data_IF_986798882160
#
_entry.id   IF_986798882160
#
_cell.length_a   1.000
_cell.length_b   1.000
_cell.length_c   1.000
_cell.angle_alpha   90.00
_cell.angle_beta   90.00
_cell.angle_gamma   90.00
#
_symmetry.space_group_name_H-M   'P 1'
#
loop_
_entity.id
_entity.type
_entity.pdbx_description
1 polymer ?
#
# COMPACT_ATOMS: atom_id res chain seq x y z
N UNK A 1 6.05 21.98 -3.24
CA UNK A 1 4.92 21.70 -4.19
C UNK A 1 3.60 21.67 -3.98
N UNK A 2 2.58 22.12 -4.66
CA UNK A 2 1.04 21.73 -4.14
C UNK A 2 0.55 20.33 -5.34
N UNK A 3 -0.58 19.36 -5.20
CA UNK A 3 -1.23 18.70 -5.76
C UNK A 3 -2.65 19.43 -5.41
N UNK A 4 -3.74 19.53 -6.58
CA UNK A 4 -5.05 19.58 -7.04
C UNK A 4 -5.56 18.80 -7.67
N UNK A 5 -6.64 17.82 -6.65
CA UNK A 5 -6.88 16.80 -7.66
C UNK A 5 -8.50 16.42 -7.63
N UNK A 6 -9.31 16.65 -8.64
CA UNK A 6 -10.93 16.69 -8.69
C UNK A 6 -11.16 15.62 -9.90
N UNK A 7 -12.25 14.52 -8.73
CA UNK A 7 -12.35 13.36 -8.79
C UNK A 7 -13.88 13.40 -8.89
N UNK A 8 -14.46 12.76 -9.89
CA UNK A 8 -15.92 12.80 -9.69
C UNK A 8 -15.83 10.69 -9.75
N UNK A 9 -16.60 9.94 -8.85
CA UNK A 9 -16.96 8.52 -8.94
C UNK A 9 -18.08 7.83 -8.68
N UNK A 10 -18.90 7.36 -9.24
CA UNK A 10 -20.23 7.11 -9.29
C UNK A 10 -19.93 5.47 -9.38
N UNK A 11 -21.05 5.04 -8.53
CA UNK A 11 -20.53 3.21 -7.95
C UNK A 11 -22.28 2.93 -7.92
N UNK A 12 -22.59 2.18 -9.14
CA UNK A 12 -24.01 0.82 -9.00
C UNK A 12 -23.89 -0.06 -8.95
N UNK A 13 -24.23 -0.27 -7.55
CA UNK A 13 -23.91 -2.67 -7.27
C UNK A 13 -25.27 -2.90 -7.83
N UNK A 14 -25.73 -3.31 -8.92
CA UNK A 14 -26.83 -3.88 -9.15
C UNK A 14 -26.96 -4.99 -8.76
N UNK A 15 -26.15 -5.78 -8.64
CA UNK A 15 -25.85 -7.36 -8.57
C UNK A 15 -26.31 -7.89 -6.82
N UNK A 16 -26.70 -7.76 -5.89
CA UNK A 16 -26.68 -7.85 -4.87
C UNK A 16 -27.99 -7.45 -4.04
N UNK A 17 -28.79 -8.03 -3.67
CA UNK A 17 -30.27 -7.72 -2.82
C UNK A 17 -30.16 -6.86 -2.20
N UNK A 18 -29.21 -5.60 -2.05
CA UNK A 18 -29.19 -4.22 -1.37
C UNK A 18 -28.94 -3.19 -2.22
N UNK A 19 -29.56 -3.05 -3.21
CA UNK A 19 -28.87 -2.04 -4.48
C UNK A 19 -28.23 -0.96 -3.53
N UNK A 20 -27.06 -0.51 -3.44
CA UNK A 20 -26.24 0.71 -2.92
C UNK A 20 -26.01 1.54 -4.08
N UNK A 21 -26.02 2.58 -4.37
CA UNK A 21 -25.20 3.17 -4.81
C UNK A 21 -24.30 4.74 -4.12
N UNK A 22 -23.61 4.28 -3.99
CA UNK A 22 -22.07 5.85 -3.48
C UNK A 22 -21.87 6.28 -4.75
N UNK A 23 -21.95 7.56 -4.75
CA UNK A 23 -21.46 8.37 -5.28
C UNK A 23 -20.63 10.05 -4.52
N UNK A 24 -19.65 10.00 -5.41
CA UNK A 24 -18.83 10.88 -4.97
C UNK A 24 -18.68 12.30 -5.96
N UNK A 25 -19.32 13.41 -5.48
CA UNK A 25 -20.08 14.32 -6.98
C UNK A 25 -19.46 15.73 -6.18
N UNK A 26 -18.58 16.48 -6.23
CA UNK A 26 -17.18 16.26 -6.42
C UNK A 26 -16.39 15.69 -5.22
N UNK A 27 -15.57 15.18 -5.44
CA UNK A 27 -14.29 14.46 -4.47
C UNK A 27 -13.06 16.08 -4.86
N UNK A 28 -12.44 16.80 -4.34
CA UNK A 28 -11.71 17.81 -4.34
C UNK A 28 -10.69 17.19 -3.04
N UNK A 29 -9.14 17.37 -3.78
CA UNK A 29 -8.25 17.03 -2.65
C UNK A 29 -7.03 18.14 -2.91
N UNK A 30 -6.81 18.97 -1.74
CA UNK A 30 -5.88 19.60 -2.02
C UNK A 30 -4.63 19.15 -1.15
N UNK A 31 -3.51 19.30 -1.92
CA UNK A 31 -2.36 18.31 -0.82
C UNK A 31 -0.97 19.52 -1.03
N UNK A 32 -0.63 19.93 0.08
CA UNK A 32 1.04 20.44 0.45
C UNK A 32 1.70 19.37 0.50
N UNK A 33 3.14 19.33 -0.33
CA UNK A 33 4.46 18.51 0.43
C UNK A 33 5.06 19.72 1.45
N UNK A 34 5.98 19.07 2.01
CA UNK A 34 6.63 19.19 3.32
C UNK A 34 6.79 20.65 2.42
N UNK A 35 6.83 21.62 3.43
CA UNK A 35 7.25 23.70 3.08
C UNK A 35 8.03 23.85 4.27
N UNK A 36 9.42 24.34 4.02
CA UNK A 36 9.78 24.91 4.94
C UNK A 36 9.44 26.08 5.69
N UNK A 37 9.32 26.69 7.01
CA UNK A 37 9.01 27.25 7.56
C UNK A 37 9.84 28.70 7.67
N UNK A 38 10.03 29.61 6.36
CA UNK A 38 10.81 30.72 6.29
C UNK A 38 12.59 29.69 7.10
N UNK A 39 13.18 30.34 8.02
CA UNK A 39 14.72 29.83 8.72
C UNK A 39 14.23 29.09 10.15
N UNK A 40 13.00 28.37 10.39
CA UNK A 40 12.86 28.03 12.01
C UNK A 40 13.19 26.70 11.54
N UNK A 41 13.67 25.80 10.61
CA UNK A 41 13.77 24.74 10.35
C UNK A 41 12.37 23.57 10.60
N UNK A 42 10.98 24.29 11.07
CA UNK A 42 10.12 23.92 11.04
C UNK A 42 9.36 23.55 9.28
N UNK A 43 8.72 22.18 9.05
CA UNK A 43 8.19 21.96 8.19
C UNK A 43 6.56 21.99 8.28
N UNK A 44 6.22 22.48 7.72
CA UNK A 44 4.81 22.40 7.62
C UNK A 44 4.28 21.79 6.07
N UNK A 45 2.87 20.71 6.42
CA UNK A 45 2.16 20.19 5.20
C UNK A 45 0.37 20.51 5.78
N UNK A 46 -0.53 20.18 4.79
CA UNK A 46 -1.78 20.60 4.82
C UNK A 46 -2.43 19.37 3.78
N UNK A 47 -3.06 18.46 4.59
CA UNK A 47 -4.13 17.86 3.36
C UNK A 47 -5.71 18.16 3.87
N UNK A 48 -6.28 18.73 2.78
CA UNK A 48 -7.28 19.63 2.17
C UNK A 48 -8.68 18.20 1.43
N UNK A 49 -9.41 17.89 1.82
CA UNK A 49 -10.70 17.48 0.98
C UNK A 49 -12.16 17.37 1.59
N UNK A 50 -12.57 18.03 0.19
CA UNK A 50 -14.12 18.19 0.32
C UNK A 50 -14.56 16.51 -0.61
N UNK A 51 -15.40 16.21 -0.03
CA UNK A 51 -16.65 15.58 -0.69
C UNK A 51 -17.92 15.45 -0.56
N UNK A 52 -18.68 15.62 -1.52
CA UNK A 52 -20.28 15.15 -1.65
C UNK A 52 -20.55 14.57 -1.76
N UNK A 53 -20.85 13.23 -1.30
CA UNK A 53 -21.13 11.91 -0.81
C UNK A 53 -22.79 12.04 -1.16
N UNK A 54 -23.61 10.75 -1.67
CA UNK A 54 -24.65 10.66 -2.35
C UNK A 54 -24.69 9.18 -2.04
N UNK A 55 -25.69 8.73 -1.38
CA UNK A 55 -25.73 7.22 -1.32
C UNK A 55 -27.56 6.83 -1.52
N UNK A 56 -28.14 5.84 -2.38
CA UNK A 56 -28.84 5.84 -2.68
C UNK A 56 -29.11 4.23 -2.22
N UNK A 57 -30.17 4.33 -0.97
CA UNK A 57 -30.55 2.82 -0.33
C UNK A 57 -31.86 2.10 -0.79
N UNK A 58 -31.68 1.63 -2.15
CA UNK A 58 -32.79 1.08 -2.81
C UNK A 58 -32.90 -0.31 -2.06
N UNK A 59 -33.30 -0.26 -0.79
CA UNK A 59 -33.95 -1.44 -0.15
C UNK A 59 -35.10 -1.61 0.25
N UNK A 60 -36.20 -0.56 -0.50
CA UNK A 60 -37.36 -0.45 -0.58
C UNK A 60 -38.09 0.59 -2.00
N UNK A 61 -38.36 0.15 -2.66
CA UNK A 61 -38.82 1.17 -3.82
C UNK A 61 -40.06 2.53 -3.49
N UNK A 62 -40.53 1.90 -2.06
CA UNK A 62 -41.53 2.56 -1.43
C UNK A 62 -40.85 4.12 -0.27
N UNK A 63 -39.63 3.67 0.18
CA UNK A 63 -39.18 4.58 1.05
C UNK A 63 -37.61 5.20 0.50
N UNK A 64 -37.88 6.69 0.95
CA UNK A 64 -36.73 7.31 -0.21
C UNK A 64 -35.69 7.97 1.24
N UNK A 65 -34.82 6.63 0.63
CA UNK A 65 -33.17 6.41 2.06
C UNK A 65 -32.76 7.36 1.27
N UNK A 66 -32.40 8.36 0.19
CA UNK A 66 -31.35 9.19 -0.50
C UNK A 66 -30.89 9.59 0.39
N UNK A 67 -29.58 9.42 0.87
CA UNK A 67 -28.62 9.96 1.87
C UNK A 67 -27.08 11.33 1.58
N UNK A 68 -27.55 12.45 1.55
CA UNK A 68 -26.82 13.36 0.79
C UNK A 68 -25.84 14.01 2.12
N UNK A 69 -24.67 13.85 1.92
CA UNK A 69 -23.93 14.53 3.42
C UNK A 69 -22.94 15.22 2.56
N UNK A 70 -22.27 16.54 2.77
CA UNK A 70 -21.22 17.10 2.26
C UNK A 70 -20.03 17.42 3.22
N UNK A 71 -18.73 16.53 3.14
CA UNK A 71 -17.73 16.52 4.21
C UNK A 71 -16.73 17.51 4.00
N UNK A 72 -16.15 18.55 4.71
CA UNK A 72 -15.10 18.87 4.36
C UNK A 72 -14.09 19.07 5.64
N UNK A 73 -12.69 18.52 4.87
CA UNK A 73 -11.49 17.90 6.23
C UNK A 73 -10.48 18.44 5.66
N UNK A 74 -9.58 19.12 6.98
CA UNK A 74 -8.30 20.06 6.97
C UNK A 74 -7.56 19.53 7.72
N UNK A 75 -6.49 18.95 7.55
CA UNK A 75 -5.61 18.42 8.07
C UNK A 75 -4.27 18.88 8.13
N UNK A 76 -3.87 20.22 8.85
CA UNK A 76 -2.02 20.71 8.82
C UNK A 76 -1.57 19.70 10.27
N UNK A 77 -0.07 20.03 9.41
CA UNK A 77 0.62 19.31 9.96
C UNK A 77 1.98 20.33 10.17
N UNK A 78 2.28 20.08 11.11
CA UNK A 78 4.05 20.73 11.66
C UNK A 78 4.75 19.52 12.32
N UNK A 79 5.85 19.83 11.06
CA UNK A 79 6.68 18.69 11.53
C UNK A 79 8.66 18.70 11.65
N UNK A 80 9.65 18.84 13.15
CA UNK A 80 10.66 19.31 12.85
C UNK A 80 11.77 18.10 12.91
N UNK A 81 12.73 18.09 12.96
CA UNK A 81 13.52 17.20 12.66
C UNK A 81 15.00 17.88 13.90
N UNK A 82 15.23 17.21 14.92
CA UNK A 82 16.36 17.78 16.10
C UNK A 82 17.38 16.10 15.72
N UNK A 83 18.64 16.96 16.04
CA UNK A 83 20.02 16.17 15.62
C UNK A 83 20.10 15.84 16.99
N UNK A 84 19.55 15.15 17.99
CA UNK A 84 20.24 14.79 19.58
C UNK A 84 21.45 14.68 19.63
N UNK A 85 22.26 13.76 18.52
CA UNK A 85 23.58 13.62 18.78
C UNK A 85 23.66 13.18 16.75
N UNK A 86 25.02 13.25 16.66
CA UNK A 86 25.21 12.79 14.97
C UNK A 86 24.88 11.94 14.44
N UNK A 87 24.04 10.90 15.48
CA UNK A 87 23.88 9.71 15.09
C UNK A 87 22.92 8.88 15.74
N UNK A 88 21.91 10.37 16.38
CA UNK A 88 20.79 10.38 16.82
C UNK A 88 19.69 11.41 16.37
N UNK A 89 18.84 11.22 15.35
CA UNK A 89 17.61 12.00 14.99
C UNK A 89 16.34 12.00 16.05
N UNK A 90 15.82 13.17 15.88
CA UNK A 90 14.43 12.96 16.67
C UNK A 90 12.88 13.65 15.94
N UNK A 91 12.44 13.15 15.12
CA UNK A 91 11.48 14.15 14.47
C UNK A 91 10.22 13.60 15.18
N UNK A 92 9.33 14.99 15.64
CA UNK A 92 8.43 14.98 16.33
C UNK A 92 7.38 15.81 14.82
N UNK A 93 6.04 15.07 15.04
CA UNK A 93 5.20 15.66 14.05
C UNK A 93 4.19 15.89 15.09
N UNK A 94 3.12 16.99 14.42
CA UNK A 94 1.45 18.03 15.25
C UNK A 94 0.95 18.10 14.21
N UNK A 95 -0.59 16.96 14.03
CA UNK A 95 -1.43 17.29 13.08
C UNK A 95 -2.70 17.24 14.00
N UNK A 96 -3.17 18.78 13.48
CA UNK A 96 -4.53 18.44 13.83
C UNK A 96 -5.69 18.70 12.65
N UNK A 97 -6.64 18.28 12.84
CA UNK A 97 -7.61 17.68 12.04
C UNK A 97 -9.02 18.21 12.25
N UNK A 98 -9.69 19.01 11.68
CA UNK A 98 -11.05 19.82 11.69
C UNK A 98 -11.61 18.91 10.56
N UNK A 99 -12.90 18.04 10.84
CA UNK A 99 -13.75 17.75 9.54
C UNK A 99 -15.63 18.25 10.39
N UNK A 100 -15.91 18.48 8.84
CA UNK A 100 -17.30 19.50 9.08
C UNK A 100 -17.89 18.24 8.07
N UNK A 101 -18.99 18.14 8.42
CA UNK A 101 -19.98 17.53 7.81
C UNK A 101 -21.45 18.41 7.85
N UNK A 102 -22.01 18.38 7.02
CA UNK A 102 -23.32 19.27 6.59
C UNK A 102 -24.69 18.44 7.40
N UNK A 103 -24.35 17.22 7.46
CA UNK A 103 -25.47 16.57 8.23
C UNK A 103 -24.94 15.00 9.11
N UNK A 104 -25.03 15.02 10.32
CA UNK A 104 -25.29 13.35 10.87
C UNK A 104 -25.92 11.89 10.59
N UNK A 105 -25.84 11.31 10.73
CA UNK A 105 -27.34 10.26 10.46
C UNK A 105 -28.06 10.59 11.58
N UNK A 106 -29.24 10.17 11.34
CA UNK A 106 -30.74 10.97 11.57
C UNK A 106 -30.98 11.99 11.35
N UNK A 107 -30.59 12.36 10.51
CA UNK A 107 -30.51 14.09 10.36
C UNK A 107 -30.13 15.12 11.26
N UNK A 108 -29.32 15.19 12.06
CA UNK A 108 -28.74 15.29 13.22
C UNK A 108 -28.37 17.48 12.89
N UNK A 109 -28.21 17.70 11.56
CA UNK A 109 -27.83 18.35 11.34
C UNK A 109 -26.19 18.64 11.12
N UNK A 110 -25.87 20.25 10.86
CA UNK A 110 -24.26 20.28 10.70
C UNK A 110 -23.66 20.31 12.10
N UNK A 111 -22.31 19.33 11.85
CA UNK A 111 -21.43 19.24 13.25
C UNK A 111 -20.06 19.22 12.44
N UNK A 112 -19.50 19.05 13.70
CA UNK A 112 -17.82 19.21 13.42
C UNK A 112 -17.16 18.07 14.53
N UNK A 113 -16.54 17.80 13.61
CA UNK A 113 -14.84 16.67 14.63
C UNK A 113 -13.31 16.88 14.94
N UNK A 114 -13.01 17.15 15.63
CA UNK A 114 -11.40 17.69 15.78
C UNK A 114 -11.12 16.21 16.40
N UNK A 115 -10.04 16.09 15.63
CA UNK A 115 -8.66 15.80 16.30
C UNK A 115 -7.63 15.81 16.45
N UNK A 116 -6.42 15.52 16.99
CA UNK A 116 -5.27 15.47 17.75
C UNK A 116 -4.18 14.50 17.16
N UNK A 117 -3.25 14.27 16.21
CA UNK A 117 -2.34 12.69 15.74
C UNK A 117 -1.04 14.08 16.14
N UNK A 118 -0.11 12.88 17.14
CA UNK A 118 0.79 13.36 17.30
C UNK A 118 2.23 11.92 17.10
N UNK A 119 3.35 12.17 16.21
CA UNK A 119 4.01 11.07 16.00
C UNK A 119 5.29 11.54 16.63
N UNK A 120 6.19 10.95 17.14
CA UNK A 120 7.50 10.99 17.12
C UNK A 120 7.94 10.15 16.71
N UNK A 121 9.20 10.00 15.76
CA UNK A 121 10.38 9.03 15.38
C UNK A 121 11.77 9.45 15.91
N UNK A 122 11.95 8.27 16.61
CA UNK A 122 13.60 8.34 16.80
C UNK A 122 14.76 7.46 16.20
N UNK A 123 15.63 8.30 15.02
CA UNK A 123 16.12 7.61 14.14
C UNK A 123 17.70 7.13 14.85
N UNK A 124 17.90 6.35 14.75
CA UNK A 124 19.75 5.62 15.42
C UNK A 124 19.96 5.12 16.52
N UNK A 125 21.19 4.92 16.64
CA UNK A 125 22.14 4.71 16.10
C UNK A 125 22.52 4.25 14.42
N UNK A 126 23.07 4.70 13.48
CA UNK A 126 23.18 3.94 12.39
C UNK A 126 24.70 3.04 12.60
N UNK A 127 24.86 2.00 12.62
CA UNK A 127 25.83 1.13 12.49
C UNK A 127 26.22 0.92 11.19
N UNK A 128 27.31 1.51 10.42
CA UNK A 128 28.16 0.55 9.34
C UNK A 128 29.32 -0.02 9.24
N UNK A 129 29.27 -0.48 8.04
CA UNK A 129 30.80 -1.79 7.99
C UNK A 129 30.98 -1.70 6.45
N UNK A 130 32.07 -1.38 6.12
CA UNK A 130 32.56 -1.62 4.52
C UNK A 130 33.92 -2.89 4.75
N UNK A 131 32.92 -3.63 3.74
CA UNK A 131 34.23 -4.81 3.90
C UNK A 131 34.98 -4.88 2.29
N UNK A 132 36.16 -5.29 1.92
CA UNK A 132 36.51 -5.21 0.77
C UNK A 132 36.12 -6.88 0.56
N UNK A 133 36.34 -6.26 -1.02
CA UNK A 133 36.00 -8.31 -1.34
C UNK A 133 36.91 -8.42 -2.40
N UNK A 134 37.52 -9.74 -2.96
CA UNK A 134 38.16 -10.11 -3.57
C UNK A 134 37.15 -10.23 -5.13
N UNK A 135 36.36 -9.94 -5.30
CA UNK A 135 35.77 -9.98 -6.57
C UNK A 135 35.69 -8.74 -7.20
N UNK A 136 36.70 -8.93 -8.40
CA UNK A 136 36.74 -7.50 -9.34
C UNK A 136 35.21 -6.70 -9.55
N UNK A 137 34.49 -7.45 -9.83
CA UNK A 137 33.23 -6.83 -9.88
C UNK A 137 32.08 -5.88 -9.31
N UNK A 138 32.60 -6.49 -7.87
CA UNK A 138 31.92 -6.17 -6.45
C UNK A 138 32.91 -5.70 -5.39
N UNK A 139 34.00 -5.09 -5.67
CA UNK A 139 35.05 -4.48 -4.85
C UNK A 139 34.87 -4.22 -3.16
N UNK A 140 33.58 -3.61 -3.11
CA UNK A 140 33.25 -3.40 -1.63
C UNK A 140 31.53 -3.85 -0.83
N UNK A 141 31.45 -4.07 -0.40
CA UNK A 141 30.10 -4.25 0.03
C UNK A 141 29.70 -2.99 1.45
N UNK A 142 28.79 -2.70 1.85
CA UNK A 142 28.72 -1.67 2.92
C UNK A 142 27.53 -2.47 3.90
N UNK A 143 27.30 -3.34 4.95
CA UNK A 143 26.56 -3.22 5.80
C UNK A 143 25.90 -2.68 6.35
N UNK A 144 24.56 -1.74 6.64
CA UNK A 144 23.89 -0.80 7.47
C UNK A 144 23.18 -1.70 8.16
N UNK A 145 22.85 -1.17 9.67
CA UNK A 145 21.87 -1.64 10.55
C UNK A 145 20.97 -0.20 11.22
N UNK A 146 20.05 -0.03 10.80
CA UNK A 146 19.67 1.06 11.32
C UNK A 146 17.70 0.65 12.11
N UNK A 147 18.16 1.36 13.44
CA UNK A 147 16.96 1.16 14.36
C UNK A 147 16.32 2.47 14.37
N UNK A 148 14.84 2.06 14.52
CA UNK A 148 13.86 2.86 14.74
C UNK A 148 12.92 2.73 15.31
N UNK A 149 12.59 3.97 16.20
CA UNK A 149 11.50 3.80 17.24
C UNK A 149 10.69 4.74 16.28
N UNK A 150 9.01 4.74 16.83
CA UNK A 150 7.89 5.41 16.19
C UNK A 150 6.78 5.26 17.25
N UNK A 151 6.40 6.45 17.82
CA UNK A 151 5.27 6.82 18.46
C UNK A 151 4.46 7.19 17.82
N UNK A 152 3.20 6.92 17.98
CA UNK A 152 1.85 7.34 17.27
C UNK A 152 1.19 7.22 18.56
N UNK A 153 0.23 8.94 18.38
CA UNK A 153 -0.80 9.09 19.59
C UNK A 153 -2.14 9.77 18.60
N UNK A 154 -3.09 9.16 18.62
CA UNK A 154 -4.39 9.72 18.44
C UNK A 154 -5.51 9.37 19.27
N UNK A 155 -5.88 10.72 20.12
CA UNK A 155 -6.70 10.78 21.41
C UNK A 155 -7.93 9.85 20.79
N UNK A 156 -8.97 9.45 22.31
CA UNK A 156 -10.08 8.67 21.57
C UNK A 156 -10.76 10.07 21.36
N UNK A 157 -11.97 10.19 20.33
CA UNK A 157 -12.92 10.42 19.76
C UNK A 157 -14.52 10.42 20.52
N UNK A 158 -14.93 11.79 21.30
CA UNK A 158 -16.04 11.65 22.16
C UNK A 158 -17.11 10.28 21.26
N UNK A 159 -17.74 9.50 22.06
CA UNK A 159 -18.71 8.56 21.85
C UNK A 159 -19.86 8.86 21.07
N UNK A 160 -20.08 10.21 21.49
CA UNK A 160 -21.16 10.62 21.33
C UNK A 160 -21.20 11.57 19.49
N UNK A 161 -19.97 11.62 18.93
CA UNK A 161 -19.63 12.11 17.44
C UNK A 161 -19.43 10.91 16.95
N UNK A 162 -19.10 9.85 17.29
CA UNK A 162 -18.85 8.41 16.68
C UNK A 162 -20.14 8.01 16.19
N UNK A 163 -21.30 8.47 16.99
CA UNK A 163 -22.97 7.68 16.77
C UNK A 163 -23.34 9.14 15.25
N UNK A 164 -22.89 9.65 15.41
CA UNK A 164 -23.26 10.68 14.12
C UNK A 164 -22.60 10.34 13.15
N UNK A 165 -21.56 9.85 13.09
CA UNK A 165 -20.83 9.70 11.99
C UNK A 165 -21.03 8.43 10.98
N UNK A 166 -21.39 8.45 9.68
CA UNK A 166 -21.77 7.53 8.52
C UNK A 166 -20.26 7.63 8.01
N UNK A 167 -19.67 6.53 8.00
CA UNK A 167 -18.06 5.49 7.30
C UNK A 167 -18.34 5.75 6.37
N UNK A 168 -17.76 6.25 5.33
CA UNK A 168 -17.67 6.38 3.85
C UNK A 168 -16.39 5.98 3.78
N UNK A 169 -14.54 6.37 4.13
CA UNK A 169 -13.57 6.26 3.99
C UNK A 169 -13.14 6.64 5.20
N UNK A 170 -11.60 6.20 4.86
CA UNK A 170 -10.52 6.33 5.91
C UNK A 170 -10.73 7.57 6.91
N UNK A 171 -11.15 8.75 6.26
CA UNK A 171 -11.22 10.06 7.05
C UNK A 171 -12.36 9.67 8.08
N UNK A 172 -13.51 9.40 8.06
CA UNK A 172 -14.13 9.03 9.16
C UNK A 172 -14.12 7.62 9.63
N UNK A 173 -12.93 6.89 9.32
CA UNK A 173 -13.33 5.81 10.70
C UNK A 173 -12.05 6.15 11.20
N UNK A 174 -11.23 7.30 11.71
CA UNK A 174 -10.15 7.61 12.31
C UNK A 174 -10.45 6.79 14.07
N UNK A 175 -9.80 5.73 14.19
CA UNK A 175 -9.28 5.13 15.25
C UNK A 175 -8.08 5.50 16.46
N UNK A 176 -8.58 5.49 17.47
CA UNK A 176 -7.75 5.83 18.68
C UNK A 176 -6.58 4.63 18.69
N UNK A 177 -5.56 5.83 18.80
CA UNK A 177 -4.08 5.18 18.88
C UNK A 177 -3.26 5.73 20.10
N UNK A 178 -2.51 4.66 20.48
CA UNK A 178 -1.37 4.88 21.60
C UNK A 178 -0.28 3.52 21.13
N UNK A 179 0.61 4.18 20.06
CA UNK A 179 1.23 2.66 19.74
C UNK A 179 2.52 2.88 19.65
N UNK A 180 3.88 2.18 20.35
CA UNK A 180 5.02 2.36 19.75
C UNK A 180 5.60 1.41 18.79
N UNK A 181 5.97 1.75 17.53
CA UNK A 181 6.65 0.70 16.71
C UNK A 181 7.78 0.96 16.78
N UNK A 182 8.74 -0.41 17.03
CA UNK A 182 10.12 -0.33 16.73
C UNK A 182 10.34 -1.34 15.46
N UNK A 183 11.52 -0.99 14.91
CA UNK A 183 12.19 -2.17 13.55
C UNK A 183 13.41 -1.49 13.38
N UNK A 184 14.10 -2.88 12.99
CA UNK A 184 15.42 -2.99 12.88
C UNK A 184 15.36 -3.01 11.44
N UNK A 185 15.95 -2.10 10.52
CA UNK A 185 16.34 -2.17 9.20
C UNK A 185 17.56 -2.71 8.81
N UNK A 186 17.83 -4.07 7.76
CA UNK A 186 19.31 -3.95 7.84
C UNK A 186 19.59 -4.04 6.70
N UNK A 187 20.81 -3.47 6.06
CA UNK A 187 20.87 -3.38 4.21
C UNK A 187 22.33 -3.24 3.80
N UNK A 188 22.53 -4.25 2.96
CA UNK A 188 23.89 -4.98 2.38
C UNK A 188 23.53 -3.63 1.19
N UNK A 189 24.72 -3.07 0.83
CA UNK A 189 24.61 -2.21 -0.42
C UNK A 189 25.84 -2.65 -0.81
N UNK A 190 26.03 -3.01 -2.71
CA UNK A 190 26.91 -3.76 -3.25
C UNK A 190 27.89 -2.43 -3.92
N UNK A 191 29.08 -1.93 -4.32
CA UNK A 191 29.51 -1.30 -5.11
C UNK A 191 29.89 -2.05 -6.16
N UNK A 192 29.49 -1.42 -7.34
CA UNK A 192 29.73 -2.33 -8.59
C UNK A 192 30.05 -1.90 -9.69
N UNK A 193 31.14 -2.69 -10.48
CA UNK A 193 31.72 -1.74 -11.86
C UNK A 193 30.90 -1.77 -12.92
N UNK A 194 30.48 -0.72 -13.48
CA UNK A 194 29.48 0.19 -14.76
C UNK A 194 30.01 -0.76 -15.85
N UNK A 195 31.21 -1.71 -16.25
CA UNK A 195 31.88 -1.79 -17.26
C UNK A 195 32.49 -1.02 -18.29
N UNK A 196 32.47 0.42 -17.44
CA UNK A 196 33.24 1.58 -18.56
C UNK A 196 33.96 2.18 -17.42
N UNK A 197 34.42 1.57 -16.41
CA UNK A 197 35.52 1.69 -15.71
C UNK A 197 35.06 2.71 -14.26
N UNK A 198 33.35 3.07 -14.34
CA UNK A 198 33.05 3.73 -13.19
C UNK A 198 32.04 2.48 -11.97
N UNK A 199 31.62 2.95 -10.74
CA UNK A 199 30.98 2.23 -10.36
C UNK A 199 30.24 2.82 -9.71
N UNK A 200 28.77 2.16 -9.87
CA UNK A 200 27.51 2.31 -9.44
C UNK A 200 27.03 1.76 -7.45
N UNK A 201 26.82 2.07 -7.10
CA UNK A 201 26.19 1.45 -5.44
C UNK A 201 24.54 1.07 -5.78
N UNK A 202 24.61 -0.35 -5.44
CA UNK A 202 23.27 -0.81 -5.30
C UNK A 202 22.69 -1.34 -4.14
N UNK A 203 21.49 -1.40 -3.78
CA UNK A 203 20.89 -1.85 -2.79
C UNK A 203 20.89 -3.13 -2.89
N UNK A 204 21.55 -4.62 -2.66
CA UNK A 204 21.45 -5.71 -2.96
C UNK A 204 20.69 -6.63 -1.61
N UNK A 205 20.33 -6.36 -0.36
CA UNK A 205 19.95 -7.11 0.23
C UNK A 205 18.91 -5.66 0.99
N UNK A 206 17.65 -5.95 1.48
CA UNK A 206 17.25 -5.17 2.54
C UNK A 206 16.32 -5.94 3.82
N UNK A 207 16.94 -6.27 4.94
CA UNK A 207 15.76 -6.94 5.67
C UNK A 207 15.20 -5.92 6.99
N UNK A 208 14.12 -6.05 6.76
CA UNK A 208 13.22 -5.27 8.03
C UNK A 208 12.53 -6.39 8.82
N UNK A 209 12.91 -6.23 10.01
CA UNK A 209 11.87 -7.16 11.70
C UNK A 209 10.90 -5.38 12.05
N UNK A 210 9.67 -5.71 12.19
CA UNK A 210 9.37 -4.29 12.97
C UNK A 210 8.33 -5.39 13.95
N UNK A 211 7.74 -4.70 14.90
CA UNK A 211 6.58 -5.07 15.58
C UNK A 211 6.35 -3.68 16.34
N UNK A 212 4.71 -3.61 16.81
CA UNK A 212 4.52 -2.97 17.90
C UNK A 212 3.89 -3.30 18.91
N UNK A 213 3.64 -2.09 19.90
CA UNK A 213 3.37 -2.37 21.27
C UNK A 213 2.10 -1.47 21.35
N UNK A 214 0.55 -1.40 21.83
CA UNK A 214 0.06 -0.85 21.78
C UNK A 214 -0.55 -0.66 23.20
N UNK A 215 0.02 0.66 23.78
CA UNK A 215 -0.23 1.32 25.48
C UNK A 215 -1.60 1.23 25.62
N UNK A 216 -2.73 1.20 24.73
CA UNK A 216 -3.91 1.31 25.36
C UNK A 216 -4.49 -0.11 25.22
N UNK A 217 -4.44 -0.71 24.84
CA UNK A 217 -4.22 -2.43 25.14
C UNK A 217 -3.81 -2.87 25.96
N UNK A 218 -2.58 -2.37 26.71
CA UNK A 218 -1.70 -2.73 27.40
C UNK A 218 -2.08 -2.38 29.18
N UNK A 219 -3.27 -1.33 28.85
CA UNK A 219 -4.19 -1.12 29.68
C UNK A 219 -5.35 -1.15 30.03
N UNK A 220 -6.06 -1.65 29.11
CA UNK A 220 -7.26 -1.94 29.55
C UNK A 220 -7.50 -2.55 30.54
N UNK A 221 -8.82 -2.80 31.20
CA UNK A 221 -9.34 -3.89 31.83
C UNK A 221 -9.69 -4.98 31.34
N UNK A 222 -8.66 -6.07 31.86
CA UNK A 222 -8.76 -7.43 31.13
C UNK A 222 -10.04 -8.46 31.72
N UNK A 223 -10.51 -9.41 30.41
CA UNK A 223 -11.68 -9.87 30.81
C UNK A 223 -11.52 -11.20 30.72
N UNK A 224 -11.99 -12.22 30.80
CA UNK A 224 -11.61 -13.72 30.18
C UNK A 224 -12.03 -13.91 29.04
N UNK A 225 -12.91 -13.05 28.15
CA UNK A 225 -13.37 -12.58 26.87
C UNK A 225 -12.57 -11.57 25.70
N UNK A 226 -12.21 -10.85 26.86
CA UNK A 226 -11.30 -9.71 25.55
C UNK A 226 -9.94 -10.15 26.83
N UNK A 227 -8.87 -10.95 26.37
CA UNK A 227 -7.69 -10.44 27.23
C UNK A 227 -7.04 -9.53 26.67
N UNK A 228 -5.64 -9.28 27.17
CA UNK A 228 -5.07 -7.86 26.83
C UNK A 228 -3.81 -8.24 25.93
N UNK A 229 -3.71 -8.37 24.92
CA UNK A 229 -2.86 -8.44 23.83
C UNK A 229 -2.03 -7.03 23.22
N UNK A 230 -1.08 -6.18 23.99
CA UNK A 230 -1.07 -4.88 23.14
C UNK A 230 0.28 -5.36 22.37
N UNK A 231 1.03 -6.36 22.46
CA UNK A 231 2.14 -6.49 20.91
C UNK A 231 1.16 -7.17 19.80
N UNK A 232 1.73 -6.16 18.57
CA UNK A 232 1.53 -6.72 17.27
C UNK A 232 1.92 -8.21 16.64
N UNK A 233 1.95 -8.98 15.91
CA UNK A 233 2.11 -9.57 14.70
C UNK A 233 3.84 -9.04 14.50
N UNK A 234 4.75 -9.76 14.47
CA UNK A 234 5.81 -9.87 14.42
C UNK A 234 5.67 -9.90 12.95
N UNK A 235 6.50 -8.65 12.04
CA UNK A 235 6.53 -8.66 10.63
C UNK A 235 8.31 -8.48 10.19
N UNK A 236 7.89 -9.20 9.18
CA UNK A 236 9.46 -9.79 8.49
C UNK A 236 9.47 -9.24 6.64
N UNK A 237 10.09 -8.54 6.86
CA UNK A 237 10.20 -7.99 5.50
C UNK A 237 11.83 -8.06 4.65
N UNK A 238 12.01 -8.56 3.17
CA UNK A 238 13.32 -9.24 3.12
C UNK A 238 13.34 -9.25 1.26
N UNK A 239 13.85 -7.92 0.55
CA UNK A 239 13.93 -7.85 -0.68
C UNK A 239 15.87 -8.15 -0.75
N UNK A 240 15.63 -9.23 -1.61
CA UNK A 240 17.10 -9.41 -1.90
C UNK A 240 17.20 -9.59 -3.52
N UNK A 241 18.46 -8.65 -4.07
CA UNK A 241 19.56 -8.94 -5.39
C UNK A 241 20.74 -8.93 -4.86
N UNK A 242 21.51 -10.08 -4.56
CA UNK A 242 22.78 -10.18 -4.06
C UNK A 242 23.02 -11.13 -4.93
N UNK A 243 23.09 -11.97 -5.63
CA UNK A 243 22.66 -12.04 -7.25
C UNK A 243 22.16 -12.19 -8.34
N UNK A 244 22.56 -11.60 -9.32
CA UNK A 244 22.00 -11.12 -10.74
C UNK A 244 22.50 -12.95 -11.42
N UNK A 245 21.51 -13.61 -12.46
CA UNK A 245 20.06 -12.71 -11.67
C UNK A 245 18.72 -13.06 -11.43
N UNK A 246 19.42 -13.22 -9.82
CA UNK A 246 18.23 -13.85 -9.27
C UNK A 246 17.73 -12.64 -8.08
N UNK A 247 16.28 -12.77 -7.94
CA UNK A 247 15.28 -12.09 -7.51
C UNK A 247 14.71 -12.56 -5.98
N UNK A 248 15.08 -11.96 -5.00
CA UNK A 248 14.30 -13.00 -3.57
C UNK A 248 13.33 -11.98 -3.21
N UNK A 249 11.83 -12.19 -3.12
CA UNK A 249 11.02 -11.24 -1.98
C UNK A 249 10.84 -12.52 -1.20
N UNK A 250 10.39 -11.82 -0.12
CA UNK A 250 9.81 -12.51 1.11
C UNK A 250 8.98 -11.68 2.26
N UNK A 251 7.96 -11.71 2.48
CA UNK A 251 7.10 -10.83 3.71
C UNK A 251 6.54 -12.29 4.66
N UNK A 252 6.24 -12.13 6.03
CA UNK A 252 5.59 -12.69 6.61
C UNK A 252 5.40 -12.44 7.69
N UNK A 253 4.34 -12.58 8.55
CA UNK A 253 3.55 -11.94 9.71
C UNK A 253 3.81 -13.42 10.58
N UNK A 254 4.10 -13.57 12.29
CA UNK A 254 4.03 -14.29 12.80
C UNK A 254 3.29 -13.54 14.44
N UNK A 255 2.20 -14.34 14.97
CA UNK A 255 1.45 -14.21 15.75
C UNK A 255 2.07 -14.19 16.97
N UNK A 256 2.18 -13.30 18.11
CA UNK A 256 3.08 -13.58 19.40
C UNK A 256 2.44 -14.43 20.30
N UNK A 257 1.29 -13.74 20.05
CA UNK A 257 0.02 -14.65 20.95
C UNK A 257 -0.76 -15.62 21.06
N UNK A 258 -0.88 -16.05 19.83
CA UNK A 258 -0.95 -17.83 19.12
C UNK A 258 -0.09 -18.55 18.77
N UNK A 259 1.11 -17.87 19.37
CA UNK A 259 2.62 -18.98 18.39
C UNK A 259 2.25 -19.48 17.33
N UNK A 260 1.84 -18.72 15.92
CA UNK A 260 1.90 -19.38 14.67
C UNK A 260 2.01 -18.03 13.92
N UNK A 261 2.15 -18.42 12.69
CA UNK A 261 2.75 -17.65 11.29
C UNK A 261 1.27 -17.11 10.77
N UNK A 262 0.90 -16.53 10.67
CA UNK A 262 -0.14 -15.63 9.90
C UNK A 262 -0.49 -15.67 8.61
N UNK A 263 0.98 -15.08 7.83
CA UNK A 263 0.83 -14.83 6.48
C UNK A 263 2.64 -15.02 6.18
N UNK A 264 2.50 -15.90 5.05
CA UNK A 264 4.14 -16.29 4.65
C UNK A 264 3.97 -16.39 3.08
N UNK A 265 4.44 -15.30 2.36
CA UNK A 265 5.04 -14.98 0.97
C UNK A 265 6.17 -14.64 0.60
N UNK A 266 6.24 -15.51 -0.55
CA UNK A 266 7.57 -15.86 -0.84
C UNK A 266 7.45 -15.90 -2.49
N UNK A 267 8.42 -14.80 -3.15
CA UNK A 267 8.83 -14.73 -4.44
C UNK A 267 9.96 -14.62 -4.69
N UNK A 268 10.19 -16.00 -5.60
CA UNK A 268 11.41 -16.17 -6.32
C UNK A 268 11.25 -15.10 -8.35
N UNK A 269 12.07 -13.93 -8.37
CA UNK A 269 12.32 -13.99 -9.76
C UNK A 269 13.77 -14.50 -10.37
N UNK A 270 13.90 -14.78 -11.78
CA UNK A 270 14.35 -15.40 -12.44
C UNK A 270 14.60 -14.71 -13.80
N UNK A 271 16.08 -13.85 -13.97
CA UNK A 271 16.28 -12.90 -15.08
C UNK A 271 17.55 -13.72 -15.98
N UNK A 272 17.64 -14.99 -16.75
CA UNK A 272 18.41 -14.92 -17.28
C UNK A 272 19.23 -14.54 -18.57
N UNK A 273 18.05 -13.07 -19.17
CA UNK A 273 18.63 -12.19 -20.27
C UNK A 273 18.00 -11.39 -19.70
N UNK A 274 18.07 -9.88 -20.31
CA UNK A 274 17.41 -8.57 -19.89
C UNK A 274 16.19 -8.89 -20.34
N UNK A 275 16.01 -9.56 -21.36
CA UNK A 275 14.66 -8.99 -22.41
C UNK A 275 13.83 -10.18 -21.46
N UNK A 276 13.87 -11.42 -20.63
CA UNK A 276 13.22 -12.25 -20.22
C UNK A 276 13.08 -12.51 -18.72
N UNK A 277 12.15 -12.31 -18.09
CA UNK A 277 12.41 -13.18 -16.51
C UNK A 277 10.72 -13.70 -16.40
N UNK A 278 11.15 -14.12 -15.66
CA UNK A 278 10.34 -15.64 -14.44
C UNK A 278 10.30 -15.02 -13.14
N UNK A 279 8.60 -15.26 -12.97
CA UNK A 279 8.68 -15.26 -11.73
C UNK A 279 7.45 -16.47 -10.58
N UNK A 280 8.34 -16.80 -9.66
CA UNK A 280 7.23 -18.18 -9.08
C UNK A 280 6.97 -17.33 -7.19
N UNK A 281 5.78 -17.26 -7.36
CA UNK A 281 5.24 -16.74 -6.29
C UNK A 281 4.27 -17.22 -5.65
N UNK A 282 4.95 -17.83 -4.17
CA UNK A 282 3.72 -18.46 -3.37
C UNK A 282 3.09 -17.50 -1.87
N UNK A 283 1.99 -17.61 -1.96
CA UNK A 283 1.02 -17.03 -0.60
C UNK A 283 0.53 -17.42 0.23
N UNK A 284 0.75 -17.46 1.23
CA UNK A 284 -0.25 -18.48 2.79
C UNK A 284 -0.64 -17.45 3.24
N UNK A 285 -1.73 -17.82 3.77
CA UNK A 285 -2.41 -17.06 4.75
C UNK A 285 -3.29 -17.81 5.48
N UNK A 286 -2.68 -17.98 6.46
CA UNK A 286 -3.82 -18.82 7.74
C UNK A 286 -4.93 -18.14 8.23
N UNK A 287 -5.92 -19.53 7.85
CA UNK A 287 -7.09 -19.77 8.03
C UNK A 287 -8.15 -18.91 6.34
N UNK A 288 -7.17 -18.91 5.35
CA UNK A 288 -7.20 -17.93 4.02
C UNK A 288 -7.22 -19.16 3.15
N UNK A 289 -6.57 -18.38 1.73
CA UNK A 289 -6.24 -18.69 1.06
C UNK A 289 -4.80 -19.38 0.51
N UNK A 290 -4.16 -20.37 0.45
CA UNK A 290 -2.90 -20.83 0.24
C UNK A 290 -2.73 -20.78 -1.56
N UNK A 291 -1.91 -19.93 -2.10
CA UNK A 291 -1.77 -19.70 -3.61
C UNK A 291 -0.48 -19.55 -3.95
N UNK A 292 -0.12 -20.22 -5.43
CA UNK A 292 0.81 -20.19 -6.17
C UNK A 292 0.64 -19.29 -7.50
N UNK A 293 1.53 -18.76 -7.54
CA UNK A 293 1.27 -17.83 -9.07
C UNK A 293 3.00 -17.83 -9.64
N UNK A 294 2.65 -18.73 -11.27
CA UNK A 294 4.12 -18.47 -12.18
C UNK A 294 3.58 -17.56 -13.14
N UNK A 295 4.86 -16.63 -13.11
CA UNK A 295 4.85 -15.32 -14.37
C UNK A 295 5.81 -15.75 -15.13
N UNK A 296 5.84 -15.27 -16.63
CA UNK A 296 6.26 -14.98 -17.07
C UNK A 296 6.54 -13.62 -18.03
N UNK A 297 7.30 -12.82 -18.42
CA UNK A 297 7.27 -11.89 -18.48
C UNK A 297 8.60 -11.45 -19.91
N UNK A 298 8.28 -11.46 -21.15
CA UNK A 298 9.58 -11.52 -21.98
C UNK A 298 8.98 -10.58 -23.35
N UNK A 299 9.95 -9.62 -23.53
CA UNK A 299 10.20 -8.59 -24.57
C UNK A 299 11.10 -9.42 -25.78
N UNK A 300 10.36 -9.79 -26.57
CA UNK A 300 10.70 -10.82 -27.72
C UNK A 300 11.21 -10.40 -28.59
N UNK A 301 10.52 -8.88 -28.82
CA UNK A 301 11.17 -7.92 -30.13
C UNK A 301 10.76 -6.07 -29.16
N UNK A 302 11.65 -5.45 -30.64
CA UNK A 302 11.65 -4.24 -29.89
C UNK A 302 10.14 -3.96 -30.57
N UNK A 303 9.72 -3.16 -29.14
CA UNK A 303 8.25 -2.27 -28.73
C UNK A 303 7.46 -3.73 -28.42
N UNK A 304 7.90 -4.87 -28.34
CA UNK A 304 6.95 -6.14 -27.82
C UNK A 304 6.92 -6.82 -26.79
N UNK A 305 6.21 -6.95 -26.23
CA UNK A 305 6.39 -7.72 -24.62
C UNK A 305 5.09 -8.55 -24.77
N UNK A 306 5.42 -9.92 -24.37
CA UNK A 306 4.10 -10.82 -23.66
C UNK A 306 4.66 -10.84 -22.48
N UNK A 307 3.11 -11.14 -21.58
CA UNK A 307 3.43 -11.59 -20.25
C UNK A 307 2.15 -12.68 -19.94
N UNK A 308 2.87 -13.69 -19.43
CA UNK A 308 1.33 -14.25 -19.08
C UNK A 308 1.72 -15.13 -17.87
N UNK A 309 0.47 -15.37 -16.78
CA UNK A 309 0.58 -15.55 -15.39
C UNK A 309 -0.19 -16.76 -15.36
N UNK A 310 -0.47 -17.95 -14.27
CA UNK A 310 -1.08 -18.74 -13.79
C UNK A 310 -1.07 -18.40 -12.04
N UNK A 311 -2.38 -18.63 -11.88
CA UNK A 311 -2.76 -18.89 -10.10
C UNK A 311 -3.15 -20.35 -9.87
N UNK A 312 -2.62 -20.62 -9.37
CA UNK A 312 -3.31 -22.34 -9.00
C UNK A 312 -3.75 -22.51 -7.01
N UNK A 313 -5.14 -22.21 -6.82
CA UNK A 313 -4.94 -22.59 -5.74
C UNK A 313 -4.63 -24.07 -5.00
N UNK A 314 -4.16 -24.02 -3.89
CA UNK A 314 -3.13 -25.02 -3.34
C UNK A 314 -4.01 -26.32 -2.61
N UNK A 315 -5.05 -25.42 -1.86
CA UNK A 315 -6.11 -26.38 -1.54
C UNK A 315 -6.87 -27.34 -1.76
N UNK A 316 -7.32 -27.07 -3.25
CA UNK A 316 -8.42 -27.39 -4.10
C UNK A 316 -7.71 -27.77 -5.43
N UNK A 317 -6.43 -28.09 -5.45
CA UNK A 317 -5.45 -28.13 -6.68
C UNK A 317 -6.39 -27.19 -8.36
N UNK A 318 -6.96 -26.27 -8.40
CA UNK A 318 -7.68 -25.06 -9.24
C UNK A 318 -6.73 -24.84 -9.94
N UNK A 319 -7.01 -24.35 -11.28
CA UNK A 319 -6.80 -23.11 -11.44
C UNK A 319 -7.26 -21.78 -10.99
N UNK A 320 -7.13 -20.75 -10.19
CA UNK A 320 -7.92 -19.99 -10.12
C UNK A 320 -7.90 -18.81 -11.11
N UNK A 321 -6.91 -18.55 -11.84
CA UNK A 321 -6.88 -17.31 -12.96
C UNK A 321 -5.42 -18.10 -13.86
N UNK A 322 -6.12 -17.50 -15.13
CA UNK A 322 -5.14 -17.31 -16.16
C UNK A 322 -4.71 -16.19 -16.87
N UNK A 323 -4.03 -15.01 -16.81
CA UNK A 323 -3.78 -13.68 -17.30
C UNK A 323 -2.83 -14.52 -19.06
N UNK A 324 -3.14 -13.72 -19.78
CA UNK A 324 -2.04 -13.70 -21.07
C UNK A 324 -2.40 -11.93 -21.52
N UNK A 325 -0.98 -11.53 -21.62
CA UNK A 325 -1.27 -9.64 -22.44
C UNK A 325 -0.22 -10.34 -23.65
N UNK A 326 -0.45 -8.91 -24.52
CA UNK A 326 0.87 -8.87 -25.69
C UNK A 326 0.30 -7.29 -25.84
N UNK A 327 1.68 -6.80 -25.35
CA UNK A 327 1.65 -5.35 -25.97
C UNK A 327 2.42 -5.19 -26.70
N UNK A 328 2.02 -3.87 -27.28
CA UNK A 328 3.08 -3.25 -28.42
C UNK A 328 3.47 -1.42 -27.87
N UNK A 329 4.89 -1.32 -27.95
CA UNK A 329 5.02 0.43 -27.88
C UNK A 329 5.65 0.67 -29.27
N UNK A 330 5.09 1.93 -29.40
CA UNK A 330 5.81 2.24 -30.61
C UNK A 330 7.33 2.63 -30.36
N UNK A 331 8.45 2.22 -31.39
CA UNK A 331 9.89 2.73 -30.69
C UNK A 331 10.11 4.40 -30.23
N UNK A 332 8.77 5.55 -31.14
CA UNK A 332 9.17 6.23 -30.78
C UNK A 332 8.26 6.79 -29.38
N UNK A 333 7.83 5.85 -29.14
CA UNK A 333 6.87 5.99 -27.63
C UNK A 333 6.02 6.63 -27.92
N UNK A 334 5.35 7.19 -29.28
CA UNK A 334 3.76 7.76 -29.47
C UNK A 334 2.71 7.30 -28.92
N UNK A 335 3.04 5.92 -29.00
CA UNK A 335 1.40 5.06 -29.39
C UNK A 335 1.78 3.72 -28.88
N UNK A 336 0.71 3.32 -28.27
CA UNK A 336 0.97 1.41 -28.12
C UNK A 336 -0.27 1.32 -27.81
N UNK A 337 -0.82 -0.51 -28.20
CA UNK A 337 -1.31 -1.43 -28.32
C UNK A 337 -1.68 -2.44 -26.81
N UNK A 338 -2.52 -2.49 -26.40
CA UNK A 338 -2.32 -3.99 -25.23
C UNK A 338 -3.68 -4.47 -25.91
N UNK A 339 -3.38 -6.12 -25.69
CA UNK A 339 -4.49 -7.27 -25.99
C UNK A 339 -4.10 -8.29 -24.50
N UNK A 340 -5.06 -8.18 -23.61
CA UNK A 340 -5.25 -9.12 -22.27
C UNK A 340 -6.45 -9.77 -22.43
N UNK A 341 -6.12 -11.49 -22.39
CA UNK A 341 -7.31 -12.39 -22.14
C UNK A 341 -7.09 -12.69 -20.73
N UNK A 342 -8.41 -12.85 -20.06
CA UNK A 342 -8.12 -12.79 -18.66
C UNK A 342 -9.36 -13.85 -18.33
N UNK A 343 -9.19 -15.29 -17.81
CA UNK A 343 -9.95 -16.18 -17.27
C UNK A 343 -9.77 -16.56 -16.09
N UNK A 344 -10.75 -16.59 -15.38
CA UNK A 344 -11.11 -16.92 -13.67
C UNK A 344 -12.48 -17.65 -13.34
N UNK A 345 -11.48 -18.14 -12.70
CA UNK A 345 -12.75 -19.58 -11.75
C UNK A 345 -13.26 -18.57 -10.63
N UNK A 346 -14.34 -18.45 -10.38
CA UNK A 346 -15.25 -18.19 -9.30
C UNK A 346 -16.09 -19.33 -8.61
N UNK A 347 -15.53 -19.29 -7.21
CA UNK A 347 -16.40 -20.25 -6.47
C UNK A 347 -17.74 -19.41 -5.60
N UNK A 348 -18.33 -19.60 -5.95
CA UNK A 348 -19.75 -18.86 -5.26
C UNK A 348 -20.78 -20.34 -4.60
N UNK A 349 -20.77 -20.33 -3.28
CA UNK A 349 -21.85 -20.84 -2.44
C UNK A 349 -21.59 -22.68 -2.80
N UNK A 350 -20.97 -23.33 -3.59
CA UNK A 350 -20.30 -24.28 -4.09
C UNK A 350 -20.90 -24.82 -5.24
N UNK A 351 -20.72 -23.30 -5.97
CA UNK A 351 -21.28 -23.69 -7.57
C UNK A 351 -19.75 -22.88 -8.02
N UNK A 352 -19.08 -23.69 -9.56
CA UNK A 352 -18.07 -23.32 -10.33
C UNK A 352 -18.22 -22.37 -11.08
N UNK A 353 -18.36 -21.23 -11.08
CA UNK A 353 -18.25 -20.51 -12.87
C UNK A 353 -16.82 -20.16 -13.22
N UNK A 354 -16.91 -19.62 -14.65
CA UNK A 354 -15.54 -19.47 -15.55
C UNK A 354 -16.13 -18.36 -16.07
N UNK A 355 -15.51 -17.04 -15.70
CA UNK A 355 -15.31 -16.28 -16.95
C UNK A 355 -14.19 -16.02 -16.87
N UNK A 356 -13.91 -15.50 -18.30
CA UNK A 356 -13.46 -14.92 -19.66
C UNK A 356 -13.99 -13.74 -19.80
N UNK A 357 -12.90 -12.67 -19.73
CA UNK A 357 -12.49 -11.19 -20.34
C UNK A 357 -11.21 -11.09 -21.21
N UNK A 358 -11.67 -10.92 -22.61
CA UNK A 358 -11.11 -9.65 -23.75
C UNK A 358 -11.31 -8.72 -23.36
N UNK A 359 -10.09 -7.96 -23.21
CA UNK A 359 -9.44 -7.00 -23.16
C UNK A 359 -8.79 -5.88 -24.30
N UNK A 360 -9.11 -5.00 -25.10
CA UNK A 360 -8.72 -4.55 -25.65
C UNK A 360 -8.35 -2.74 -25.54
N UNK A 361 -6.63 -2.18 -25.82
CA UNK A 361 -6.65 -1.15 -25.10
C UNK A 361 -5.35 0.07 -25.77
N UNK A 362 -5.52 1.19 -26.63
CA UNK A 362 -5.21 1.59 -27.32
C UNK A 362 -4.46 3.17 -26.28
N UNK A 363 -3.31 3.50 -26.34
CA UNK A 363 -2.72 4.31 -25.43
C UNK A 363 -1.85 5.34 -26.86
N UNK A 364 -2.32 7.07 -26.09
CA UNK A 364 -1.88 7.62 -27.15
C UNK A 364 -0.96 8.72 -25.84
N UNK A 365 0.46 9.07 -26.19
CA UNK A 365 1.05 9.37 -25.36
C UNK A 365 1.07 10.80 -25.24
N UNK A 366 0.67 11.78 -24.65
CA UNK A 366 0.12 12.73 -24.27
C UNK A 366 -1.11 13.36 -24.69
N UNK A 367 -2.18 12.19 -24.97
CA UNK A 367 -3.43 12.84 -25.75
C UNK A 367 -4.36 11.88 -24.38
N UNK A 368 -4.18 10.91 -24.00
CA UNK A 368 -5.09 10.05 -23.31
C UNK A 368 -4.52 8.66 -23.58
N UNK A 369 -5.70 7.58 -22.79
CA UNK A 369 -5.76 6.29 -23.67
C UNK A 369 -7.47 5.70 -23.49
N UNK A 370 -7.72 5.33 -24.23
CA UNK A 370 -8.98 4.44 -24.83
C UNK A 370 -9.32 2.38 -24.70
N UNK A 371 -9.65 2.15 -23.23
CA UNK A 371 -9.94 1.21 -23.03
C UNK A 371 -11.09 0.92 -22.96
N UNK A 372 -11.12 -0.60 -23.42
CA UNK A 372 -12.42 -1.41 -23.19
C UNK A 372 -12.53 -2.45 -21.86
N UNK A 373 -13.28 -2.08 -21.17
CA UNK A 373 -13.01 -2.91 -19.88
C UNK A 373 -12.29 -1.74 -18.97
N UNK A 374 -13.03 -2.68 -17.40
CA UNK A 374 -12.57 -2.03 -16.17
C UNK A 374 -11.28 -2.28 -16.23
N UNK A 375 -10.13 -1.35 -15.24
CA UNK A 375 -8.79 -1.10 -14.94
C UNK A 375 -8.72 -2.38 -14.25
N UNK A 376 -8.43 -3.92 -14.38
CA UNK A 376 -8.21 -4.88 -14.06
C UNK A 376 -6.13 -4.52 -13.74
N UNK A 377 -5.49 -3.99 -12.97
CA UNK A 377 -4.70 -4.10 -12.95
C UNK A 377 -3.66 -5.55 -12.95
N UNK A 378 -3.12 -5.59 -13.62
CA UNK A 378 -2.45 -7.01 -13.21
C UNK A 378 -1.42 -7.31 -12.12
N UNK A 379 -1.93 -8.42 -11.07
CA UNK A 379 -1.70 -8.13 -9.48
C UNK A 379 -0.09 -8.49 -9.88
N UNK A 380 0.49 -7.75 -10.34
CA UNK A 380 2.04 -8.69 -10.10
C UNK A 380 2.79 -6.77 -9.52
N UNK A 381 3.35 -7.02 -8.46
CA UNK A 381 4.37 -5.89 -7.91
C UNK A 381 5.19 -5.83 -8.69
N UNK A 382 5.50 -4.83 -9.54
CA UNK A 382 6.33 -4.12 -9.99
C UNK A 382 7.83 -4.62 -9.02
N UNK A 383 8.95 -4.90 -9.72
CA UNK A 383 10.35 -4.57 -8.92
C UNK A 383 10.27 -3.68 -9.03
N UNK A 384 10.01 -2.86 -7.86
CA UNK A 384 10.51 -1.56 -8.06
C UNK A 384 12.28 -1.36 -7.88
N UNK A 385 12.92 -0.94 -8.83
CA UNK A 385 14.16 -1.14 -9.11
C UNK A 385 14.72 0.38 -7.63
N UNK A 386 15.31 -0.44 -7.22
CA UNK A 386 16.00 -0.27 -6.09
C UNK A 386 16.83 0.56 -6.32
N UNK A 387 16.69 2.21 -6.80
CA UNK A 387 17.78 3.02 -7.20
C UNK A 387 17.97 3.32 -6.49
#
# INVERSE_FOLDING_TARGET
SSTLDIITRYRDSSEIASDQTLAELPEITYKTQRQLIGDTGFYFNQDTNFTSFLTDLNSDPDVDDNFSVQRFDFHPQLTRTFALAPWLSFTPTLGLRETLYSKGLEDTGFFSRESLDLSARLEGPKFEKIFATRNKLIPKVKHLIEPRLTFNFIPDIDRKDKDKIRTFDAIDSVSPQSQITYSLTQRILQKEADGKGDFNTREALRFTLSQSYDIREATKTETADNPSEPFSDIRFDVDSRLIDPLLINFDSTYDVHDEVLKTFNFEIGFKPVDTLTFFVERRFTRRGETSSLATIDWDFKKGWNFKASTRLDEETMTHRENNFSLLYDDPCQCWGFNVDFIQRDNFNGGARSQESKFLMGITFRGLGSIKSGAKEKFIHREFKSIK
#
